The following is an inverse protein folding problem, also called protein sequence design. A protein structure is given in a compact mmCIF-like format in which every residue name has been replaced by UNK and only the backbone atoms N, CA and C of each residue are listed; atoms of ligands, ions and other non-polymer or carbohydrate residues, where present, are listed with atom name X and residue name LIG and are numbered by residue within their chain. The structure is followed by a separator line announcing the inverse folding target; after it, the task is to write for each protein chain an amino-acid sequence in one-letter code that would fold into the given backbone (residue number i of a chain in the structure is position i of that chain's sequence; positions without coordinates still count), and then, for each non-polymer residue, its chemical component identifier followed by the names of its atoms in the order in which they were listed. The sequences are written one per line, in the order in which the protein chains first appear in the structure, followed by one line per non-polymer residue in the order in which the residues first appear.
data_IF_040871173963
#
_entry.id   IF_040871173963
#
_cell.length_a   1.000
_cell.length_b   1.000
_cell.length_c   1.000
_cell.angle_alpha   90.00
_cell.angle_beta   90.00
_cell.angle_gamma   90.00
#
_symmetry.space_group_name_H-M   'P 1'
#
loop_
_entity.id
_entity.type
_entity.pdbx_description
1 polymer ?
#
# COMPACT_ATOMS: atom_id res chain seq x y z
N UNK A 1 -6.17 7.53 10.04
CA UNK A 1 -5.64 7.69 11.06
C UNK A 1 -4.48 8.65 10.99
N UNK A 2 -4.26 10.60 10.84
CA UNK A 2 -3.50 11.36 11.10
C UNK A 2 -3.52 11.46 12.53
N UNK A 3 -1.74 11.65 12.90
CA UNK A 3 -0.88 11.67 13.72
C UNK A 3 -0.60 13.54 13.52
N UNK A 4 -0.97 14.11 14.88
CA UNK A 4 -0.68 15.68 15.14
C UNK A 4 0.81 16.20 14.25
N UNK A 5 1.55 15.07 13.67
CA UNK A 5 2.94 15.18 13.39
C UNK A 5 2.79 14.52 11.99
N UNK A 6 1.98 13.84 11.66
CA UNK A 6 1.73 13.02 9.88
C UNK A 6 1.91 14.24 8.78
N UNK A 7 3.21 13.66 8.39
CA UNK A 7 3.52 14.26 7.15
C UNK A 7 2.94 14.17 5.84
N UNK A 8 2.37 15.34 5.02
CA UNK A 8 1.82 14.71 4.02
C UNK A 8 2.41 14.48 2.34
N UNK A 9 2.31 12.83 2.44
CA UNK A 9 2.73 12.39 1.23
C UNK A 9 2.05 12.57 -0.18
N UNK A 10 2.22 13.62 -1.12
CA UNK A 10 1.87 13.42 -2.19
C UNK A 10 2.08 13.04 -3.06
N UNK A 11 1.36 11.79 -3.72
CA UNK A 11 1.78 10.92 -4.81
C UNK A 11 1.40 11.33 -6.50
N UNK A 12 2.63 11.17 -7.19
CA UNK A 12 2.20 11.58 -8.46
C UNK A 12 2.69 10.30 -9.33
N UNK A 13 1.85 10.46 -10.54
CA UNK A 13 1.92 9.32 -11.61
C UNK A 13 2.25 10.62 -13.02
N UNK A 14 2.99 10.60 -13.31
CA UNK A 14 3.01 11.68 -14.66
C UNK A 14 4.08 10.61 -16.04
N UNK A 15 3.86 11.38 -17.07
CA UNK A 15 3.97 10.68 -18.17
C UNK A 15 4.88 11.79 -18.88
N UNK A 16 6.41 10.94 -19.71
CA UNK A 16 6.75 11.95 -20.50
C UNK A 16 6.25 12.16 -22.13
N UNK A 17 7.26 13.24 -22.42
CA UNK A 17 6.85 13.11 -23.71
C UNK A 17 7.54 11.87 -24.23
N UNK A 18 7.08 12.09 -25.95
CA UNK A 18 7.58 10.28 -27.04
C UNK A 18 8.98 10.39 -26.89
N UNK A 19 9.95 11.69 -27.12
CA UNK A 19 10.71 11.51 -27.73
C UNK A 19 11.92 11.31 -26.16
N UNK A 20 11.30 11.42 -25.28
CA UNK A 20 11.92 11.08 -23.70
C UNK A 20 11.92 9.69 -23.99
N UNK A 21 10.74 8.95 -24.75
CA UNK A 21 10.76 7.47 -24.42
C UNK A 21 11.68 7.07 -25.46
N UNK A 22 11.69 7.37 -26.59
CA UNK A 22 12.87 7.04 -28.40
C UNK A 22 14.38 7.29 -27.99
N UNK A 23 14.49 7.75 -26.49
CA UNK A 23 16.40 7.96 -26.20
C UNK A 23 17.29 6.58 -26.09
N UNK A 24 17.82 6.56 -26.56
CA UNK A 24 18.98 5.42 -25.84
C UNK A 24 19.39 5.39 -24.46
N UNK A 25 19.25 6.22 -23.78
CA UNK A 25 19.74 6.27 -22.41
C UNK A 25 18.46 6.23 -21.62
N UNK A 26 18.62 5.27 -20.65
CA UNK A 26 18.26 4.92 -19.91
C UNK A 26 17.60 6.14 -18.64
N UNK A 27 16.41 7.10 -18.76
CA UNK A 27 16.58 8.18 -17.97
C UNK A 27 15.78 7.99 -16.41
N UNK A 28 15.78 8.92 -15.70
CA UNK A 28 15.03 8.15 -14.63
C UNK A 28 13.51 8.67 -14.33
N UNK A 29 12.83 7.61 -14.10
CA UNK A 29 11.83 7.49 -14.06
C UNK A 29 10.84 7.86 -13.16
N UNK A 30 11.24 8.31 -11.56
CA UNK A 30 10.80 8.65 -10.74
C UNK A 30 11.70 10.38 -9.92
N UNK A 31 10.82 10.61 -9.08
CA UNK A 31 11.22 12.03 -8.48
C UNK A 31 10.70 11.88 -6.82
N UNK A 32 11.38 13.10 -6.25
CA UNK A 32 11.04 13.20 -4.86
C UNK A 32 11.66 14.31 -4.50
N UNK A 33 10.54 15.57 -4.11
CA UNK A 33 10.97 16.62 -3.48
C UNK A 33 10.29 16.73 -1.92
N UNK A 34 11.42 17.50 -1.35
CA UNK A 34 10.76 17.96 0.47
C UNK A 34 10.75 19.48 -0.03
N UNK A 35 9.47 19.58 0.02
CA UNK A 35 8.89 21.38 -0.05
C UNK A 35 9.10 22.22 1.06
N UNK A 36 8.87 21.26 2.66
CA UNK A 36 8.91 21.92 3.43
C UNK A 36 9.37 20.70 4.63
N UNK A 37 9.07 20.42 5.60
CA UNK A 37 9.01 19.63 6.95
C UNK A 37 7.97 18.67 7.05
N UNK A 38 7.10 19.03 6.46
CA UNK A 38 5.53 18.15 6.35
C UNK A 38 5.08 17.71 5.16
N UNK A 39 5.82 18.06 3.83
CA UNK A 39 5.44 17.47 2.65
C UNK A 39 6.29 17.26 1.55
N UNK A 40 5.61 15.99 1.20
CA UNK A 40 6.78 15.28 0.63
C UNK A 40 6.06 14.96 -0.76
N UNK A 41 6.80 15.20 -1.92
CA UNK A 41 6.04 15.03 -3.25
C UNK A 41 6.74 13.88 -4.04
N UNK A 42 6.44 12.88 -4.21
CA UNK A 42 7.11 11.71 -5.05
C UNK A 42 6.24 10.95 -6.31
N UNK A 43 7.16 11.31 -7.21
CA UNK A 43 6.19 10.65 -8.65
C UNK A 43 7.12 9.82 -9.38
N UNK A 44 6.00 8.97 -10.00
CA UNK A 44 6.32 7.88 -10.48
C UNK A 44 5.98 8.34 -11.98
N UNK A 45 6.96 7.76 -12.95
CA UNK A 45 6.80 8.01 -14.38
C UNK A 45 5.47 6.12 -14.69
N UNK A 46 4.70 6.79 -15.75
CA UNK A 46 3.63 5.26 -16.33
C UNK A 46 4.10 4.47 -16.24
N UNK A 47 5.30 4.31 -17.19
CA UNK A 47 6.25 2.86 -17.62
C UNK A 47 6.62 2.14 -16.29
N UNK A 48 7.17 3.49 -15.42
CA UNK A 48 7.33 2.89 -13.98
C UNK A 48 6.22 2.18 -13.38
N UNK A 49 5.22 2.84 -12.78
CA UNK A 49 3.74 2.18 -12.35
C UNK A 49 3.27 0.83 -13.40
N UNK A 50 3.30 0.81 -14.50
CA UNK A 50 2.49 -0.42 -15.35
C UNK A 50 3.57 -1.50 -14.79
N UNK A 51 5.33 -1.25 -14.71
CA UNK A 51 6.25 -2.23 -14.53
C UNK A 51 6.02 -2.80 -13.30
N UNK A 52 5.83 -2.33 -12.18
CA UNK A 52 5.23 -2.20 -10.89
C UNK A 52 3.78 -2.74 -10.96
N UNK A 53 3.01 -2.71 -11.40
CA UNK A 53 1.70 -2.90 -11.51
C UNK A 53 2.06 -4.87 -11.92
N UNK A 54 2.42 -5.02 -12.85
CA UNK A 54 2.71 -5.87 -13.70
C UNK A 54 3.31 -7.05 -12.28
N UNK A 55 3.97 -6.45 -11.41
CA UNK A 55 4.90 -7.28 -10.53
C UNK A 55 3.95 -7.81 -8.89
N UNK A 56 2.62 -7.33 -9.62
CA UNK A 56 1.84 -6.91 -8.32
C UNK A 56 2.68 -6.48 -7.12
N UNK A 57 3.29 -5.40 -7.19
CA UNK A 57 3.89 -4.18 -6.76
C UNK A 57 2.60 -3.74 -5.33
N UNK A 58 2.91 -3.85 -4.06
CA UNK A 58 2.07 -3.08 -3.38
C UNK A 58 1.48 -1.82 -3.00
N UNK A 59 3.27 -1.20 -3.48
CA UNK A 59 2.96 0.31 -2.79
C UNK A 59 2.39 0.85 -4.27
N UNK A 60 2.01 0.66 -5.32
CA UNK A 60 1.47 1.17 -6.87
C UNK A 60 -0.17 0.66 -6.36
N UNK A 61 -0.31 -0.19 -5.76
CA UNK A 61 -1.38 -0.57 -5.45
C UNK A 61 -2.39 -0.10 -4.31
N UNK A 62 -1.66 0.48 -3.26
CA UNK A 62 -2.14 1.23 -2.62
C UNK A 62 -1.81 3.03 -3.08
N UNK A 63 -0.83 3.79 -3.75
CA UNK A 63 -1.15 4.58 -4.26
C UNK A 63 -2.82 4.80 -4.93
N UNK A 64 -2.80 3.88 -5.75
CA UNK A 64 -4.08 4.39 -6.68
C UNK A 64 -4.90 3.89 -5.77
N UNK A 65 -5.14 3.79 -4.82
CA UNK A 65 -5.98 4.03 -4.01
C UNK A 65 -6.72 5.26 -2.85
N UNK A 66 -5.56 5.78 -2.91
CA UNK A 66 -5.45 7.08 -2.91
C UNK A 66 -7.06 8.02 -2.33
N UNK A 67 -7.72 8.11 -0.82
CA UNK A 67 -8.83 8.90 -1.46
C UNK A 67 -9.03 10.24 -1.63
N UNK A 68 -7.35 11.02 -1.73
CA UNK A 68 -7.67 12.26 -2.30
C UNK A 68 -7.12 12.57 -3.25
N UNK A 69 -8.04 13.05 -4.23
CA UNK A 69 -7.37 13.65 -5.94
C UNK A 69 -6.99 15.16 -6.14
N UNK A 70 -5.99 15.50 -5.76
CA UNK A 70 -5.43 16.59 -6.30
C UNK A 70 -6.00 17.27 -8.10
N UNK A 71 -5.43 16.50 -8.91
CA UNK A 71 -5.24 16.55 -10.20
C UNK A 71 -5.80 14.82 -10.61
N UNK A 72 -6.42 15.32 -12.04
CA UNK A 72 -6.87 14.28 -12.86
C UNK A 72 -6.99 14.33 -14.13
N UNK A 73 -6.20 14.20 -14.83
CA UNK A 73 -6.64 14.82 -16.28
C UNK A 73 -7.35 14.36 -17.47
N UNK A 74 -8.11 13.18 -16.85
CA UNK A 74 -9.00 12.15 -17.54
C UNK A 74 -9.44 11.03 -16.62
N UNK A 75 -11.19 11.57 -16.33
CA UNK A 75 -11.33 10.74 -15.25
C UNK A 75 -11.50 9.34 -15.79
N UNK A 76 -11.36 9.04 -17.03
CA UNK A 76 -10.97 7.63 -17.36
C UNK A 76 -9.50 6.75 -17.36
N UNK A 77 -8.28 7.75 -16.90
CA UNK A 77 -7.51 7.18 -16.78
C UNK A 77 -7.23 6.49 -15.14
N UNK A 78 -7.74 6.72 -14.72
CA UNK A 78 -7.84 5.98 -12.95
C UNK A 78 -8.44 4.75 -12.97
N UNK A 79 -9.83 4.53 -13.58
CA UNK A 79 -10.43 3.55 -14.01
C UNK A 79 -10.03 2.55 -14.72
N UNK A 80 -9.33 3.16 -16.04
CA UNK A 80 -8.70 2.33 -17.03
C UNK A 80 -7.16 1.56 -16.16
N UNK A 81 -6.54 2.09 -15.30
CA UNK A 81 -5.50 2.10 -14.54
C UNK A 81 -5.43 0.73 -13.62
N UNK A 82 -6.88 1.04 -12.70
CA UNK A 82 -7.21 0.13 -11.84
C UNK A 82 -7.71 -1.35 -12.18
N UNK A 83 -8.44 -0.90 -13.48
CA UNK A 83 -8.50 -2.58 -14.30
C UNK A 83 -7.32 -3.46 -14.57
N UNK A 84 -6.23 -2.36 -14.79
CA UNK A 84 -4.97 -3.06 -15.22
C UNK A 84 -4.36 -3.70 -13.94
N UNK A 85 -4.75 -2.59 -12.67
CA UNK A 85 -4.02 -3.44 -11.30
C UNK A 85 -5.00 -4.84 -10.96
N UNK A 86 -5.86 -4.49 -11.10
CA UNK A 86 -6.75 -5.39 -11.01
C UNK A 86 -6.50 -7.23 -11.55
N UNK A 87 -6.31 -6.91 -13.02
CA UNK A 87 -5.67 -7.91 -13.60
C UNK A 87 -4.40 -8.14 -13.51
N UNK A 88 -3.54 -7.43 -13.14
CA UNK A 88 -1.98 -8.04 -12.56
C UNK A 88 -1.72 -8.41 -11.04
N UNK A 89 -3.28 -8.27 -10.23
CA UNK A 89 -3.17 -8.50 -9.29
C UNK A 89 -2.93 -10.19 -8.53
N UNK A 90 -1.74 -10.31 -7.61
CA UNK A 90 -1.21 -11.45 -7.94
C UNK A 90 -1.28 -11.66 -5.75
N UNK A 91 -2.62 -12.79 -5.30
CA UNK A 91 -2.78 -12.89 -4.10
C UNK A 91 -1.36 -13.30 -3.39
N UNK A 92 -0.46 -14.46 -3.77
CA UNK A 92 0.50 -14.72 -3.23
C UNK A 92 1.50 -13.89 -3.38
N UNK A 93 2.00 -13.12 -3.94
CA UNK A 93 2.95 -11.97 -4.08
C UNK A 93 2.61 -10.46 -2.58
N UNK A 94 1.45 -10.59 -2.59
CA UNK A 94 0.55 -9.49 -2.11
C UNK A 94 0.67 -10.08 -0.36
N UNK A 95 0.30 -11.05 -0.79
CA UNK A 95 0.74 -11.35 0.84
C UNK A 95 1.70 -11.89 1.74
N UNK A 96 2.86 -12.22 1.01
CA UNK A 96 4.21 -12.22 1.18
C UNK A 96 4.45 -10.99 1.25
N UNK A 97 4.30 -9.88 1.05
CA UNK A 97 5.07 -8.56 1.20
C UNK A 97 4.37 -8.27 2.63
N UNK A 98 2.81 -8.13 2.65
CA UNK A 98 2.47 -7.69 3.84
C UNK A 98 2.89 -8.37 5.38
N UNK A 99 2.80 -9.98 4.71
CA UNK A 99 3.45 -10.84 5.67
C UNK A 99 5.12 -10.20 6.64
N UNK A 100 6.06 -10.37 5.44
CA UNK A 100 7.26 -9.84 5.48
C UNK A 100 7.05 -8.51 6.62
N UNK A 101 6.26 -7.78 5.85
CA UNK A 101 6.09 -6.10 6.32
C UNK A 101 5.56 -6.73 8.06
N UNK A 102 4.54 -7.11 8.05
CA UNK A 102 4.11 -7.55 9.20
C UNK A 102 5.19 -8.08 10.46
N UNK A 103 5.68 -9.31 10.02
CA UNK A 103 7.10 -9.77 10.75
C UNK A 103 7.94 -8.92 11.20
N UNK A 104 8.51 -8.10 10.12
CA UNK A 104 9.39 -6.83 11.09
C UNK A 104 8.75 -6.29 11.78
N UNK A 105 7.81 -5.52 12.15
CA UNK A 105 7.00 -5.12 13.22
C UNK A 105 6.85 -5.69 14.37
N UNK A 106 5.88 -7.01 14.36
CA UNK A 106 5.91 -7.82 15.05
C UNK A 106 6.59 -8.15 16.04
N UNK A 107 8.10 -8.74 15.15
CA UNK A 107 9.46 -8.50 15.92
C UNK A 107 9.78 -7.63 16.74
N UNK A 108 9.55 -6.48 16.17
CA UNK A 108 10.07 -5.09 16.91
C UNK A 108 9.16 -4.63 18.60
N UNK A 109 8.15 -5.22 18.17
CA UNK A 109 7.23 -5.15 19.24
C UNK A 109 7.12 -6.12 20.30
N UNK A 110 7.83 -7.30 19.87
CA UNK A 110 8.25 -9.15 20.70
C UNK A 110 9.72 -8.28 21.44
N UNK A 111 10.85 -7.36 21.11
CA UNK A 111 12.16 -7.62 21.44
C UNK A 111 11.91 -6.51 22.67
N UNK A 112 10.67 -5.64 23.16
CA UNK A 112 10.27 -4.87 23.92
C UNK A 112 9.87 -5.35 25.33
N UNK A 113 10.49 -4.95 26.25
CA UNK A 113 9.56 -5.75 27.27
C UNK A 113 7.81 -5.72 27.77
N UNK A 114 7.87 -4.06 28.37
CA UNK A 114 6.29 -3.98 28.66
C UNK A 114 5.80 -3.04 28.16
N UNK A 115 6.40 -1.98 27.28
CA UNK A 115 5.77 -1.00 26.31
C UNK A 115 6.57 -0.82 24.35
N UNK A 116 5.94 -0.83 24.23
CA UNK A 116 5.94 -0.87 22.50
C UNK A 116 6.26 1.10 21.99
N UNK A 117 6.64 1.30 20.67
CA UNK A 117 5.93 2.51 19.78
C UNK A 117 4.85 2.35 19.74
N UNK A 118 3.68 3.12 19.86
CA UNK A 118 2.69 2.74 19.50
C UNK A 118 2.36 3.22 17.80
N UNK A 119 3.01 3.23 16.86
CA UNK A 119 3.52 3.98 15.65
C UNK A 119 3.55 2.06 15.06
N UNK A 120 5.14 1.29 16.00
CA UNK A 120 5.12 -0.05 15.51
C UNK A 120 4.16 -1.25 15.82
N UNK A 121 3.13 -0.67 16.56
CA UNK A 121 1.85 -1.38 16.65
C UNK A 121 1.10 -1.13 15.64
N UNK A 122 0.96 0.04 15.02
CA UNK A 122 0.27 0.08 14.22
C UNK A 122 0.15 -0.09 12.76
N UNK A 123 1.97 -0.42 12.47
CA UNK A 123 2.41 -0.66 11.33
C UNK A 123 2.16 -2.06 11.73
N UNK A 124 2.26 -3.03 12.44
CA UNK A 124 1.97 -4.20 12.49
C UNK A 124 0.37 -4.73 12.15
N UNK A 125 -0.23 -4.07 12.86
CA UNK A 125 -2.12 -4.53 13.21
C UNK A 125 -2.23 -4.26 11.56
N UNK A 126 -1.87 -3.09 10.92
CA UNK A 126 -2.50 -2.84 9.18
C UNK A 126 -1.99 -3.72 8.46
N UNK A 127 -0.34 -4.38 8.51
CA UNK A 127 0.43 -5.22 7.25
C UNK A 127 -0.79 -6.12 8.13
N UNK A 128 -0.37 -6.83 8.95
CA UNK A 128 -1.51 -8.45 9.40
C UNK A 128 -3.02 -8.07 8.81
N UNK A 129 -3.50 -7.11 8.92
CA UNK A 129 -5.09 -6.86 8.25
C UNK A 129 -4.57 -6.88 7.19
N UNK A 130 -4.34 -6.20 6.04
CA UNK A 130 -4.03 -6.33 4.91
C UNK A 130 -3.52 -7.87 4.77
N UNK A 131 -2.60 -8.20 5.02
CA UNK A 131 -1.97 -9.95 4.73
C UNK A 131 -3.62 -11.00 5.10
N UNK A 132 -4.31 -10.84 6.07
CA UNK A 132 -5.68 -11.42 6.41
C UNK A 132 -6.62 -10.92 5.09
N UNK A 133 -6.84 -9.91 4.63
CA UNK A 133 -7.44 -9.78 3.95
C UNK A 133 -7.28 -10.25 2.19
N UNK A 134 -5.79 -10.62 1.92
CA UNK A 134 -5.59 -11.05 0.98
C UNK A 134 -5.90 -12.59 1.08
N UNK A 135 -5.56 -13.27 2.51
CA UNK A 135 -6.17 -14.90 2.84
C UNK A 135 -7.10 -14.83 2.82
N UNK A 136 -8.21 -14.19 3.29
CA UNK A 136 -10.45 -14.30 3.08
C UNK A 136 -10.49 -13.70 1.92
N UNK A 137 -10.30 -12.58 1.31
CA UNK A 137 -11.21 -12.33 0.44
C UNK A 137 -10.29 -12.12 -1.09
N UNK A 138 -9.37 -12.60 -1.21
CA UNK A 138 -8.88 -12.99 -2.03
C UNK A 138 -8.79 -11.85 -3.22
N UNK A 139 -8.37 -10.47 -2.94
CA UNK A 139 -8.81 -9.03 -3.34
C UNK A 139 -7.18 -8.05 -2.65
N UNK A 140 -7.21 -7.02 -3.43
CA UNK A 140 -6.18 -6.28 -3.15
C UNK A 140 -6.48 -5.11 -2.23
N UNK A 141 -6.37 -5.28 -0.98
CA UNK A 141 -6.81 -4.61 0.23
C UNK A 141 -7.12 -3.18 -0.06
N UNK A 142 -8.08 -2.43 0.92
CA UNK A 142 -8.34 -1.72 1.02
C UNK A 142 -7.45 -0.72 1.90
N UNK A 143 -7.07 0.91 1.22
CA UNK A 143 -6.14 1.50 1.54
C UNK A 143 -6.73 1.79 3.34
N UNK A 144 -7.99 2.26 3.04
CA UNK A 144 -8.74 2.94 4.56
C UNK A 144 -8.92 1.51 5.54
N UNK A 145 -8.29 1.25 6.73
CA UNK A 145 -8.20 -0.29 7.45
C UNK A 145 -9.54 -0.21 7.73
N UNK A 146 -10.72 0.93 7.99
CA UNK A 146 -11.82 0.43 8.28
C UNK A 146 -12.82 -0.19 7.34
N UNK A 147 -12.69 0.10 6.32
CA UNK A 147 -13.39 -0.85 5.22
C UNK A 147 -12.34 -2.30 5.72
N UNK A 148 -11.50 -2.52 5.81
CA UNK A 148 -11.10 -4.21 6.44
C UNK A 148 -12.01 -5.16 7.42
N UNK A 149 -12.05 -3.76 8.33
CA UNK A 149 -12.74 -4.24 10.15
C UNK A 149 -13.82 -5.35 9.60
N UNK A 150 -14.38 -5.64 8.60
CA UNK A 150 -15.72 -6.35 8.46
C UNK A 150 -14.84 -8.09 8.24
N UNK A 151 -13.70 -8.28 8.45
CA UNK A 151 -12.59 -9.63 8.75
C UNK A 151 -12.19 -9.40 10.21
N UNK A 152 -12.51 -8.60 10.72
CA UNK A 152 -11.71 -8.15 12.00
C UNK A 152 -13.07 -8.95 12.96
N UNK A 153 -12.30 -9.37 14.46
CA UNK A 153 -13.48 -9.24 15.34
C UNK A 153 -13.98 -8.18 15.95
N UNK A 154 -15.19 -8.24 16.38
CA UNK A 154 -15.77 -7.23 17.49
C UNK A 154 -14.48 -6.66 18.46
N UNK A 155 -14.31 -7.33 19.34
CA UNK A 155 -13.26 -7.06 20.65
C UNK A 155 -11.77 -6.27 19.92
N UNK A 156 -11.65 -7.06 18.74
CA UNK A 156 -9.89 -6.63 18.52
C UNK A 156 -10.60 -5.13 17.33
N UNK A 157 -11.69 -5.15 17.00
CA UNK A 157 -12.02 -3.96 16.06
C UNK A 157 -12.00 -2.76 17.36
N UNK A 158 -12.91 -2.99 18.18
CA UNK A 158 -12.89 -1.79 19.78
C UNK A 158 -11.62 -1.86 20.02
N UNK A 159 -10.75 -2.79 20.32
CA UNK A 159 -9.15 -1.88 20.63
C UNK A 159 -8.22 -1.42 20.20
N UNK A 160 -8.02 -1.80 18.97
CA UNK A 160 -7.46 -0.70 17.33
C UNK A 160 -8.64 0.44 17.52
N UNK A 161 -9.59 0.21 17.86
CA UNK A 161 -10.41 1.92 17.85
C UNK A 161 -9.68 2.61 18.88
N UNK A 162 -9.92 1.80 19.85
CA UNK A 162 -9.15 2.94 21.63
C UNK A 162 -7.86 2.89 21.18
N UNK A 163 -7.04 2.48 20.54
CA UNK A 163 -5.53 3.20 19.93
C UNK A 163 -5.55 3.94 19.02
N UNK A 164 -6.21 4.29 18.54
CA UNK A 164 -6.35 5.08 17.51
C UNK A 164 -7.16 6.25 18.13
N UNK A 165 -7.78 6.07 19.10
CA UNK A 165 -8.52 7.58 19.94
C UNK A 165 -6.63 8.03 20.84
N UNK A 166 -6.00 6.78 21.38
CA UNK A 166 -5.20 7.19 22.21
C UNK A 166 -4.00 8.26 20.72
N UNK A 167 -4.02 7.46 19.74
CA UNK A 167 -2.38 7.76 18.47
C UNK A 167 -3.00 9.32 18.57
N UNK A 168 -4.35 9.41 18.31
CA UNK A 168 -4.77 11.03 18.23
C UNK A 168 -4.45 11.97 19.14
N UNK A 169 -4.38 11.88 20.10
CA UNK A 169 -3.63 12.99 21.46
C UNK A 169 -2.46 12.38 21.82
N UNK A 170 -1.16 11.95 21.26
CA UNK A 170 -0.23 11.51 21.46
C UNK A 170 1.05 11.81 20.58
N UNK A 171 2.22 12.33 19.99
CA UNK A 171 2.98 12.12 19.35
C UNK A 171 3.48 10.68 18.64
N UNK A 172 4.03 11.05 17.95
CA UNK A 172 4.65 9.57 17.02
C UNK A 172 5.61 8.70 17.89
N UNK A 173 6.58 10.17 19.02
CA UNK A 173 7.26 9.13 19.61
C UNK A 173 7.11 8.28 21.04
N UNK A 174 5.55 8.25 21.05
CA UNK A 174 4.46 7.57 21.94
C UNK A 174 4.88 6.41 22.34
N UNK A 175 5.09 5.59 23.60
CA UNK A 175 5.09 4.36 24.12
C UNK A 175 3.68 3.56 24.82
N UNK A 176 3.07 2.95 24.05
CA UNK A 176 1.78 2.18 25.15
C UNK A 176 2.68 0.99 25.32
N UNK A 177 1.94 0.47 26.35
CA UNK A 177 1.46 -0.40 27.45
C UNK A 177 1.10 -2.08 26.53
N UNK A 178 1.70 -2.90 26.03
CA UNK A 178 1.11 -4.33 25.43
C UNK A 178 0.28 -4.65 25.80
N UNK A 179 -0.35 -4.87 24.79
CA UNK A 179 -2.14 -5.36 25.08
C UNK A 179 -2.03 -6.69 24.37
N UNK A 180 -2.57 -7.19 25.04
CA UNK A 180 -2.74 -9.05 24.95
C UNK A 180 -3.46 -9.53 23.53
N UNK A 181 -4.32 -9.14 23.55
CA UNK A 181 -5.28 -9.24 22.77
C UNK A 181 -4.79 -8.84 21.39
N UNK A 182 -4.14 -7.67 21.01
CA UNK A 182 -3.17 -7.43 19.92
C UNK A 182 -2.63 -8.23 19.70
N UNK A 183 -1.44 -8.62 20.74
CA UNK A 183 0.00 -9.03 20.38
C UNK A 183 -0.46 -10.76 20.11
N UNK A 184 -1.52 -11.02 20.46
CA UNK A 184 -1.69 -12.62 20.07
C UNK A 184 -2.75 -12.65 18.94
N UNK A 185 -3.22 -11.53 18.52
CA UNK A 185 -3.91 -11.23 17.40
C UNK A 185 -2.85 -11.76 16.19
N UNK A 186 -1.29 -10.31 16.21
CA UNK A 186 -0.80 -10.95 15.78
C UNK A 186 0.02 -12.03 15.18
N UNK A 187 0.63 -12.67 16.09
CA UNK A 187 1.28 -13.81 16.46
C UNK A 187 0.11 -14.99 15.78
N UNK A 188 -0.85 -15.31 15.91
CA UNK A 188 -1.96 -16.23 15.43
C UNK A 188 -1.89 -15.58 13.68
N UNK A 189 -2.55 -14.41 13.35
CA UNK A 189 -2.30 -14.25 11.92
C UNK A 189 -1.00 -14.53 11.09
N UNK A 190 -0.07 -14.02 11.72
CA UNK A 190 1.05 -14.41 11.13
C UNK A 190 1.37 -15.56 10.90
N UNK A 191 1.16 -16.86 11.58
CA UNK A 191 1.46 -18.50 11.45
C UNK A 191 -0.08 -18.17 10.39
N UNK A 192 -0.66 -18.19 10.87
CA UNK A 192 -1.74 -18.40 9.25
C UNK A 192 -1.55 -17.77 8.30
N UNK A 193 -1.25 -16.81 7.92
CA UNK A 193 -0.79 -16.29 6.73
C UNK A 193 0.75 -16.72 6.07
N UNK A 194 1.57 -17.28 6.97
CA UNK A 194 2.77 -17.93 6.87
C UNK A 194 2.34 -19.47 5.95
N UNK A 195 1.30 -20.15 6.77
CA UNK A 195 1.15 -21.06 5.94
C UNK A 195 0.02 -21.55 4.87
N UNK A 196 -0.83 -20.32 4.24
CA UNK A 196 -1.37 -20.44 3.47
C UNK A 196 -0.72 -19.66 2.19
N UNK A 197 0.15 -18.64 2.69
CA UNK A 197 1.12 -17.74 1.54
C UNK A 197 1.25 -18.63 0.25
N UNK A 198 1.56 -19.68 0.27
CA UNK A 198 2.41 -20.55 -1.26
C UNK A 198 0.91 -21.22 -1.84
N UNK A 199 0.12 -20.96 -1.31
CA UNK A 199 -1.26 -22.31 -0.99
C UNK A 199 -2.14 -20.90 -2.50
N UNK A 200 -1.75 -19.91 -2.34
CA UNK A 200 -2.85 -18.80 -2.45
C UNK A 200 -2.43 -18.79 -4.54
N UNK A 201 -3.33 -18.21 -5.12
CA UNK A 201 -2.87 -17.79 -6.53
C UNK A 201 -2.11 -17.39 -6.64
N UNK A 202 -1.07 -16.98 -8.29
CA UNK A 202 -1.06 -16.28 -8.86
C UNK A 202 -1.78 -15.25 -9.40
N UNK A 203 -1.09 -14.00 -9.84
CA UNK A 203 -1.75 -13.34 -10.89
C UNK A 203 -2.48 -14.20 -12.40
N UNK A 204 -3.99 -13.63 -12.07
CA UNK A 204 -4.74 -14.69 -12.86
C UNK A 204 -4.75 -14.15 -14.36
N UNK A 205 -5.01 -13.15 -14.69
CA UNK A 205 -5.36 -12.77 -16.38
C UNK A 205 -3.79 -11.46 -16.32
N UNK A 206 -2.63 -11.77 -16.54
CA UNK A 206 -1.66 -10.43 -17.24
C UNK A 206 -1.31 -11.03 -18.19
N UNK A 207 -1.73 -9.86 -18.99
CA UNK A 207 -1.10 -9.71 -20.67
C UNK A 207 -0.46 -8.52 -20.72
N UNK A 208 0.73 -8.27 -21.12
CA UNK A 208 1.59 -7.59 -21.23
C UNK A 208 1.56 -6.22 -22.55
N UNK A 209 0.65 -7.00 -22.84
CA UNK A 209 0.16 -6.35 -24.41
C UNK A 209 -1.24 -5.16 -24.17
N UNK A 210 -1.70 -5.83 -23.21
CA UNK A 210 -2.75 -4.48 -22.60
C UNK A 210 -2.21 -3.28 -21.79
N UNK A 211 -1.14 -3.54 -21.14
CA UNK A 211 -0.28 -2.53 -20.54
C UNK A 211 0.27 -2.07 -21.41
N UNK A 212 0.94 -2.64 -22.56
CA UNK A 212 1.50 -1.86 -23.73
C UNK A 212 0.79 -1.01 -24.08
N UNK A 213 -0.31 -1.66 -24.80
CA UNK A 213 -1.57 -0.78 -25.52
C UNK A 213 -2.53 0.55 -24.48
N UNK A 214 -2.68 0.32 -23.48
CA UNK A 214 -2.85 1.18 -22.22
C UNK A 214 -1.26 2.42 -22.13
N UNK A 215 -0.05 2.10 -22.08
CA UNK A 215 0.79 3.03 -22.45
C UNK A 215 1.12 3.76 -23.44
N UNK A 216 1.02 3.12 -24.64
CA UNK A 216 1.18 3.96 -25.95
C UNK A 216 -0.08 4.77 -26.00
N UNK A 217 -0.98 3.89 -25.63
CA UNK A 217 -2.64 5.50 -26.28
C UNK A 217 -2.05 7.01 -24.54
N UNK A 218 -1.42 6.50 -23.59
CA UNK A 218 -0.95 7.77 -22.58
C UNK A 218 -0.34 8.82 -23.06
N UNK A 219 0.83 8.19 -23.66
CA UNK A 219 2.12 8.59 -24.40
C UNK A 219 1.93 9.32 -25.33
N UNK A 220 1.20 8.90 -26.39
CA UNK A 220 0.26 9.35 -28.11
C UNK A 220 -0.42 11.03 -26.87
N UNK A 221 -1.03 10.63 -26.04
CA UNK A 221 -2.24 11.44 -25.94
C UNK A 221 -1.33 12.94 -25.25
N UNK A 222 -0.52 12.37 -24.83
CA UNK A 222 0.34 13.72 -24.26
C UNK A 222 0.91 14.43 -25.11
N UNK A 223 1.69 14.28 -26.33
CA UNK A 223 2.38 14.81 -26.99
C UNK A 223 1.57 15.66 -28.33
N UNK A 224 0.16 15.40 -27.90
CA UNK A 224 -0.65 16.23 -28.67
C UNK A 224 -1.55 17.40 -27.88
N UNK A 225 -1.01 17.41 -26.70
CA UNK A 225 -1.44 18.64 -25.93
C UNK A 225 -0.31 19.47 -25.67
#
# INVERSE_FOLDING_TARGET
FPSPDSDYDVRCIYVKSMDWHLSINNKKDSFERFINKELDITGWEIRKVLKLLWKSNVSVLERLQSPIVYKLQNDDFLNDLWKLAQNCFSPVSTIYHYHNMASRYIKACSQADQQVKLKSYFYAIRATICANWVREMNAIPPIEMNKMFTIVSPDLQQKIEELIDIKSEKSEGYFHDKDALIDEFLLLSSRENEEVASKLPGAVNRDMEELDDFYRKIVRSNDHN
#
